data_IF_225495478070
#
_entry.id   IF_225495478070
#
_cell.length_a   1.000
_cell.length_b   1.000
_cell.length_c   1.000
_cell.angle_alpha   90.00
_cell.angle_beta   90.00
_cell.angle_gamma   90.00
#
_symmetry.space_group_name_H-M   'P 1'
#
loop_
_entity.id
_entity.type
_entity.pdbx_description
1 polymer ?
#
# COMPACT_ATOMS: atom_id res chain seq x y z
N UNK A 1 14.26 14.31 3.94
CA UNK A 1 14.06 12.78 3.45
C UNK A 1 14.10 11.86 3.92
N UNK A 2 13.56 10.87 4.25
CA UNK A 2 13.79 9.50 5.60
C UNK A 2 14.85 8.17 4.85
N UNK A 3 15.81 8.24 5.59
CA UNK A 3 16.24 7.43 5.11
C UNK A 3 15.82 5.87 5.62
N UNK A 4 15.74 5.23 4.08
CA UNK A 4 14.89 3.82 3.93
C UNK A 4 15.68 2.92 4.92
N UNK A 5 17.01 2.61 4.51
CA UNK A 5 17.90 1.46 4.98
C UNK A 5 18.22 1.70 6.45
N UNK A 6 18.36 2.39 7.26
CA UNK A 6 18.26 2.96 8.30
C UNK A 6 16.49 3.01 9.18
N UNK A 7 15.33 3.17 8.66
CA UNK A 7 14.25 2.81 8.77
C UNK A 7 13.90 1.32 8.79
N UNK A 8 14.42 0.32 7.25
CA UNK A 8 14.58 -0.93 7.64
C UNK A 8 14.94 -1.77 8.63
N UNK A 9 16.25 -1.14 8.68
CA UNK A 9 16.83 -2.06 9.98
C UNK A 9 16.30 -1.79 11.61
N UNK A 10 15.62 -0.64 11.58
CA UNK A 10 14.44 0.09 13.05
C UNK A 10 13.48 -1.09 13.01
N UNK A 11 12.61 -1.15 11.63
CA UNK A 11 11.48 -2.42 11.57
C UNK A 11 11.44 -3.25 12.03
N UNK A 12 12.78 -3.69 11.86
CA UNK A 12 13.54 -5.31 11.33
C UNK A 12 13.99 -5.62 13.00
N UNK A 13 14.48 -4.80 13.78
CA UNK A 13 14.92 -5.04 15.26
C UNK A 13 13.54 -5.10 15.95
N UNK A 14 12.65 -3.77 15.81
CA UNK A 14 11.34 -4.04 16.45
C UNK A 14 10.66 -5.49 16.10
N UNK A 15 10.65 -5.68 15.03
CA UNK A 15 9.77 -7.40 15.19
C UNK A 15 10.66 -8.17 15.64
N UNK A 16 11.95 -8.21 15.69
CA UNK A 16 12.86 -9.59 15.98
C UNK A 16 13.08 -9.13 17.82
N UNK A 17 12.91 -8.14 18.29
CA UNK A 17 12.27 -7.55 19.92
C UNK A 17 10.99 -8.46 20.36
N UNK A 18 10.07 -8.45 19.60
CA UNK A 18 8.93 -9.00 19.50
C UNK A 18 8.91 -10.62 19.36
N UNK A 19 9.77 -11.03 18.95
CA UNK A 19 9.64 -12.78 18.88
C UNK A 19 8.83 -13.19 17.14
N UNK A 20 8.86 -12.05 16.71
CA UNK A 20 8.22 -11.86 15.43
C UNK A 20 9.38 -12.71 14.43
N UNK A 21 8.97 -14.04 13.48
CA UNK A 21 10.09 -14.74 12.55
C UNK A 21 10.12 -13.72 11.40
N UNK A 22 10.60 -12.64 11.65
CA UNK A 22 10.94 -12.36 9.81
C UNK A 22 12.11 -12.86 9.90
N UNK A 23 12.64 -13.05 8.50
CA UNK A 23 13.70 -13.37 7.70
C UNK A 23 15.06 -13.12 8.18
N UNK A 24 16.16 -13.69 8.20
CA UNK A 24 17.75 -13.71 8.59
C UNK A 24 18.15 -12.98 7.39
N UNK A 25 17.76 -13.29 6.10
CA UNK A 25 17.82 -12.83 4.56
C UNK A 25 16.93 -11.66 3.61
N UNK A 26 17.16 -10.84 4.51
CA UNK A 26 16.39 -9.43 3.89
C UNK A 26 17.47 -8.43 3.92
N UNK A 27 17.57 -8.08 2.83
CA UNK A 27 18.35 -7.28 2.08
C UNK A 27 18.58 -6.02 2.58
N UNK A 28 19.69 -5.50 3.35
CA UNK A 28 19.86 -4.11 4.12
C UNK A 28 19.11 -2.93 3.65
N UNK A 29 19.54 -2.65 1.82
CA UNK A 29 19.30 -1.95 1.20
C UNK A 29 17.55 -1.89 0.47
N UNK A 30 17.07 -0.91 0.85
CA UNK A 30 15.58 -0.47 0.14
C UNK A 30 16.01 -0.27 -0.83
N UNK A 31 14.88 -0.92 -2.37
CA UNK A 31 14.70 -0.31 -3.06
C UNK A 31 13.63 0.83 -3.62
N UNK A 32 14.29 2.09 -4.08
CA UNK A 32 13.52 3.24 -4.10
C UNK A 32 12.83 2.73 -5.60
N UNK A 33 11.58 3.01 -5.55
CA UNK A 33 10.53 3.07 -6.79
C UNK A 33 10.02 4.48 -7.05
N UNK A 34 10.32 5.15 -8.14
CA UNK A 34 9.87 6.12 -8.77
C UNK A 34 8.15 6.23 -9.47
N UNK A 35 8.74 5.21 -9.82
CA UNK A 35 6.96 4.55 -11.01
C UNK A 35 6.09 4.29 -10.12
N UNK A 36 5.97 4.11 -8.65
CA UNK A 36 5.18 3.11 -8.28
C UNK A 36 3.98 4.20 -7.72
N UNK A 37 2.73 3.85 -8.56
CA UNK A 37 1.78 4.94 -8.43
C UNK A 37 0.50 3.98 -7.65
N UNK A 38 0.86 3.00 -7.68
CA UNK A 38 -0.69 1.77 -7.12
C UNK A 38 -0.16 0.90 -5.95
N UNK A 39 1.15 1.06 -5.68
CA UNK A 39 1.62 0.23 -4.41
C UNK A 39 2.14 1.57 -3.48
N UNK A 40 2.70 0.94 -2.67
CA UNK A 40 3.62 1.68 -1.00
C UNK A 40 4.61 1.02 -1.48
N UNK A 41 4.57 0.43 -1.02
CA UNK A 41 5.97 -1.32 -1.02
C UNK A 41 5.66 -1.96 -1.90
N UNK A 42 6.21 -3.07 -1.87
CA UNK A 42 6.69 -4.60 -1.86
C UNK A 42 7.77 -5.22 -1.47
N UNK A 43 7.35 -6.55 -0.75
CA UNK A 43 8.48 -7.97 -0.29
C UNK A 43 8.31 -9.12 -1.80
N UNK A 44 9.76 -8.69 -1.99
CA UNK A 44 10.27 -9.59 -3.46
C UNK A 44 11.46 -10.93 -2.68
N UNK A 45 10.78 -11.64 -2.82
CA UNK A 45 11.68 -12.84 -2.54
C UNK A 45 12.35 -13.29 -3.78
N UNK A 46 14.05 -13.74 -3.75
CA UNK A 46 14.74 -13.67 -4.79
C UNK A 46 15.17 -15.47 -5.06
N UNK A 47 15.76 -15.99 -6.45
CA UNK A 47 15.91 -16.85 -6.54
C UNK A 47 17.06 -17.80 -5.47
N UNK A 48 17.95 -17.16 -5.09
CA UNK A 48 18.76 -17.38 -3.67
C UNK A 48 17.88 -17.15 -2.61
N UNK A 49 16.80 -17.39 -1.81
CA UNK A 49 16.15 -17.03 -0.78
C UNK A 49 16.28 -15.68 -0.30
N UNK A 50 17.04 -14.60 -0.57
CA UNK A 50 16.80 -13.25 -0.16
C UNK A 50 15.29 -12.50 -0.28
N UNK A 51 15.42 -11.84 0.86
CA UNK A 51 14.44 -10.60 0.68
C UNK A 51 14.64 -9.35 -0.04
N UNK A 52 14.02 -8.56 -0.73
CA UNK A 52 14.44 -7.54 -1.09
C UNK A 52 13.47 -6.81 -0.83
N UNK A 53 13.49 -5.58 0.43
CA UNK A 53 11.72 -4.46 -0.17
C UNK A 53 12.17 -3.39 -0.72
N UNK A 54 10.97 -3.35 -1.36
CA UNK A 54 10.78 -1.88 -2.31
C UNK A 54 9.77 -0.88 -1.51
N UNK A 55 10.28 0.41 -1.90
CA UNK A 55 9.71 1.64 -1.23
C UNK A 55 9.20 2.45 -1.98
N UNK A 56 8.02 2.99 -2.12
CA UNK A 56 7.37 4.17 -3.28
C UNK A 56 8.59 4.99 -3.26
N UNK A 57 8.76 5.84 -3.59
CA UNK A 57 9.93 7.20 -3.38
C UNK A 57 9.33 8.14 -2.50
N UNK A 58 8.05 8.54 -3.05
CA UNK A 58 7.21 9.32 -2.30
C UNK A 58 6.91 8.94 -1.01
N UNK A 59 7.24 8.06 -0.37
CA UNK A 59 7.03 7.88 0.90
C UNK A 59 7.97 8.73 1.55
N UNK A 60 9.63 9.14 1.16
CA UNK A 60 10.69 9.01 1.92
C UNK A 60 10.07 11.06 2.12
N UNK A 61 9.11 11.51 1.56
CA UNK A 61 8.51 12.77 1.89
C UNK A 61 7.53 13.09 2.60
N UNK A 62 6.81 11.62 3.05
CA UNK A 62 5.55 11.83 4.09
C UNK A 62 6.16 11.31 5.10
N UNK A 63 5.29 11.81 6.29
CA UNK A 63 5.29 11.59 7.38
C UNK A 63 6.29 10.27 8.03
N UNK A 64 7.79 10.26 8.73
CA UNK A 64 8.33 8.83 8.62
C UNK A 64 7.29 7.93 9.44
N UNK A 65 6.43 7.73 9.96
CA UNK A 65 5.21 7.25 10.09
C UNK A 65 4.64 6.01 8.79
N UNK A 66 4.42 6.71 8.15
CA UNK A 66 4.43 6.41 6.79
C UNK A 66 5.44 5.37 5.95
N UNK A 67 6.50 5.97 6.38
CA UNK A 67 7.50 4.97 6.07
C UNK A 67 7.71 3.33 7.12
N UNK A 68 7.98 3.78 7.90
CA UNK A 68 7.68 2.65 8.88
C UNK A 68 6.80 1.76 9.07
N UNK A 69 5.51 2.00 8.95
CA UNK A 69 4.23 0.93 9.00
C UNK A 69 4.63 0.38 7.79
N UNK A 70 4.84 1.31 6.24
CA UNK A 70 4.92 0.43 4.83
C UNK A 70 6.32 -0.71 5.15
N UNK A 71 7.25 -0.08 5.76
CA UNK A 71 8.25 -1.14 5.45
C UNK A 71 7.99 -2.41 6.67
N UNK A 72 7.45 -2.09 8.12
CA UNK A 72 6.76 -3.06 8.41
C UNK A 72 5.74 -4.11 7.67
N UNK A 73 5.05 -3.46 7.07
CA UNK A 73 4.17 -4.41 5.97
C UNK A 73 5.14 -5.00 5.14
N UNK A 74 6.07 -4.56 4.78
CA UNK A 74 6.48 -5.51 3.82
C UNK A 74 7.89 -6.49 4.50
N UNK A 75 8.00 -6.30 5.39
CA UNK A 75 8.87 -7.07 6.68
C UNK A 75 8.09 -8.37 6.89
N UNK A 76 7.06 -7.99 7.28
CA UNK A 76 5.80 -9.11 7.70
C UNK A 76 5.62 -9.98 6.97
N UNK A 77 5.79 -9.56 5.75
CA UNK A 77 5.43 -11.03 4.21
C UNK A 77 6.82 -11.70 4.46
N UNK A 78 7.84 -11.62 4.97
CA UNK A 78 8.93 -12.43 5.15
C UNK A 78 8.81 -13.82 6.04
N UNK A 79 8.19 -13.42 6.65
CA UNK A 79 7.44 -14.56 8.09
C UNK A 79 7.04 -15.61 7.30
N UNK A 80 7.14 -16.57 7.36
CA UNK A 80 6.05 -18.40 7.25
C UNK A 80 5.26 -18.29 7.51
N UNK A 81 4.59 -18.53 5.76
CA UNK A 81 3.02 -18.35 5.58
C UNK A 81 2.41 -16.91 6.37
N UNK A 82 3.17 -16.24 5.40
CA UNK A 82 2.51 -14.63 5.87
C UNK A 82 2.59 -13.86 4.76
N UNK A 83 2.34 -14.19 3.02
CA UNK A 83 2.53 -13.65 2.14
C UNK A 83 0.71 -13.29 1.21
N UNK A 84 0.03 -13.65 2.28
CA UNK A 84 -1.23 -13.06 1.78
C UNK A 84 -2.69 -12.57 2.50
N UNK A 85 -2.04 -12.00 3.94
CA UNK A 85 -2.37 -11.22 5.03
C UNK A 85 -3.08 -12.23 6.05
N UNK A 86 -2.98 -13.54 5.94
CA UNK A 86 -3.83 -14.40 6.53
C UNK A 86 -3.46 -14.10 8.34
N UNK A 87 -4.51 -15.12 8.97
CA UNK A 87 -4.32 -15.03 10.20
C UNK A 87 -3.31 -14.57 11.12
N UNK A 88 -2.01 -15.49 10.50
CA UNK A 88 -0.57 -15.19 11.32
C UNK A 88 0.05 -14.14 10.93
N UNK A 89 -0.38 -13.11 9.36
CA UNK A 89 0.37 -12.00 9.39
C UNK A 89 -0.79 -10.65 10.15
N UNK A 90 -2.18 -11.31 10.67
CA UNK A 90 -2.71 -9.78 10.87
C UNK A 90 -2.33 -9.93 12.44
N UNK A 91 -1.70 -11.41 13.20
CA UNK A 91 -1.08 -11.35 14.60
C UNK A 91 -0.38 -10.47 14.82
N UNK A 92 1.02 -10.89 13.95
CA UNK A 92 1.94 -9.99 13.94
C UNK A 92 2.07 -8.39 13.48
N UNK A 93 1.15 -8.02 12.45
CA UNK A 93 0.72 -6.46 12.46
C UNK A 93 -0.26 -6.29 13.25
N UNK A 94 -0.75 -6.63 14.28
CA UNK A 94 -1.54 -6.71 15.20
C UNK A 94 -0.52 -6.34 16.81
N UNK A 95 0.87 -7.29 16.72
CA UNK A 95 1.78 -7.33 17.38
C UNK A 95 2.50 -5.69 17.63
N UNK A 96 2.98 -5.82 16.36
CA UNK A 96 3.53 -4.35 15.90
C UNK A 96 2.85 -2.92 16.16
N UNK A 97 1.73 -3.09 16.02
CA UNK A 97 0.73 -1.69 16.37
C UNK A 97 0.96 -1.49 17.47
N UNK A 98 0.49 -2.76 18.74
CA UNK A 98 0.24 -2.83 19.80
C UNK A 98 1.44 -1.96 20.32
N UNK A 99 2.49 -2.63 19.88
CA UNK A 99 3.94 -2.03 20.94
C UNK A 99 4.47 -0.69 20.21
N UNK A 100 4.36 -0.18 19.16
CA UNK A 100 5.05 0.82 18.34
C UNK A 100 4.03 1.72 17.84
N UNK A 101 2.83 1.73 18.41
CA UNK A 101 2.00 2.83 17.34
C UNK A 101 1.67 2.48 16.35
N UNK A 102 2.19 1.75 15.14
CA UNK A 102 1.51 1.56 14.06
C UNK A 102 0.14 1.16 13.79
N UNK A 103 -0.07 1.65 12.77
CA UNK A 103 -1.14 1.42 11.81
C UNK A 103 -1.23 0.52 10.49
N UNK A 104 -0.59 -0.51 10.93
CA UNK A 104 -0.17 -1.37 9.76
C UNK A 104 -2.08 -2.29 9.89
N UNK A 105 -1.88 -2.25 8.34
CA UNK A 105 -3.09 -3.03 7.88
C UNK A 105 -3.08 -3.50 6.55
N UNK A 106 -4.08 -4.21 5.98
CA UNK A 106 -3.89 -5.02 4.26
C UNK A 106 -4.08 -4.20 3.77
N UNK A 107 -4.40 -3.28 3.77
CA UNK A 107 -4.42 -2.06 2.50
C UNK A 107 -4.29 -0.44 3.09
N UNK A 108 -3.40 0.05 2.64
CA UNK A 108 -3.42 1.39 2.45
C UNK A 108 -3.65 2.66 2.16
N UNK A 109 -4.09 3.78 1.99
CA UNK A 109 -4.83 4.68 1.38
C UNK A 109 -3.70 5.92 1.03
N UNK A 110 -3.70 6.54 0.14
CA UNK A 110 -3.31 7.73 -0.27
C UNK A 110 -2.83 8.71 1.38
N UNK A 111 -4.62 9.12 1.40
CA UNK A 111 -4.91 9.95 2.47
C UNK A 111 -4.52 9.50 3.87
N UNK A 112 -4.74 8.34 4.03
CA UNK A 112 -4.14 7.74 5.31
C UNK A 112 -2.21 7.92 5.33
N UNK A 113 -1.70 7.70 4.62
CA UNK A 113 -0.49 7.78 4.40
C UNK A 113 -0.19 8.96 4.52
N UNK A 114 -0.78 9.84 4.25
CA UNK A 114 -0.32 11.38 3.58
C UNK A 114 0.39 12.04 2.79
N UNK A 115 0.00 11.31 1.84
CA UNK A 115 0.70 11.27 0.35
C UNK A 115 0.08 11.19 -0.64
N UNK A 116 -0.11 12.21 -1.91
CA UNK A 116 -0.90 13.17 -2.62
C UNK A 116 -1.06 11.41 -3.74
N UNK A 117 -2.50 11.19 -4.01
CA UNK A 117 -3.28 10.33 -5.19
C UNK A 117 -2.38 10.29 -6.50
N UNK A 118 -1.53 10.76 -7.05
CA UNK A 118 -1.01 10.96 -8.31
C UNK A 118 -1.36 10.12 -9.10
N UNK A 119 -2.41 8.79 -9.07
CA UNK A 119 -3.11 7.78 -10.10
C UNK A 119 -3.51 8.60 -10.99
N UNK A 120 -2.82 8.05 -12.22
CA UNK A 120 -3.97 9.41 -13.57
C UNK A 120 -4.96 8.63 -13.48
N UNK A 121 -5.92 9.51 -13.83
CA UNK A 121 -7.57 9.58 -14.24
C UNK A 121 -8.07 9.33 -16.08
N UNK A 122 -7.95 8.01 -16.44
CA UNK A 122 -7.63 7.72 -17.86
C UNK A 122 -9.40 7.69 -17.98
N UNK A 123 -9.95 7.97 -16.89
CA UNK A 123 -11.77 7.36 -17.42
C UNK A 123 -12.59 8.59 -16.80
N UNK A 124 -13.49 9.41 -16.93
CA UNK A 124 -14.54 9.80 -16.15
C UNK A 124 -15.83 9.58 -16.71
N UNK A 125 -17.00 8.98 -15.78
CA UNK A 125 -18.10 8.62 -15.39
C UNK A 125 -18.66 10.07 -15.10
N UNK A 126 -20.12 10.51 -15.30
CA UNK A 126 -20.67 11.99 -15.21
C UNK A 126 -21.51 11.17 -15.31
N UNK A 127 -22.86 11.69 -14.07
CA UNK A 127 -24.22 11.80 -13.78
C UNK A 127 -24.80 12.67 -14.73
N UNK A 128 -26.07 12.36 -15.67
CA UNK A 128 -26.73 12.44 -16.59
C UNK A 128 -27.28 13.75 -16.13
N UNK A 129 -28.08 13.77 -14.63
CA UNK A 129 -29.18 14.65 -13.93
C UNK A 129 -28.78 15.74 -13.34
N UNK A 130 -27.55 15.39 -12.36
CA UNK A 130 -26.69 16.15 -11.54
C UNK A 130 -24.83 16.44 -11.59
N UNK A 131 -24.64 16.12 -12.55
CA UNK A 131 -23.42 16.41 -13.14
C UNK A 131 -21.77 15.58 -12.19
N UNK A 132 -23.15 15.15 -11.23
CA UNK A 132 -21.97 14.31 -9.72
C UNK A 132 -20.39 13.22 -10.85
N UNK A 133 -19.24 13.52 -10.90
CA UNK A 133 -18.30 12.82 -11.14
C UNK A 133 -17.61 11.53 -10.39
N UNK A 134 -17.36 10.73 -11.32
CA UNK A 134 -16.71 9.14 -10.88
C UNK A 134 -15.72 9.02 -11.49
N UNK A 135 -14.20 9.87 -11.19
CA UNK A 135 -13.13 9.57 -11.89
C UNK A 135 -12.72 8.11 -11.66
N UNK A 136 -11.81 7.31 -12.44
CA UNK A 136 -11.38 6.46 -13.40
C UNK A 136 -10.07 6.19 -13.00
N UNK A 137 -9.01 5.44 -12.60
CA UNK A 137 -7.78 4.76 -12.84
C UNK A 137 -7.25 3.84 -13.92
N UNK A 138 -8.76 2.86 -13.90
CA UNK A 138 -8.77 1.82 -14.95
C UNK A 138 -10.94 1.75 -15.55
N UNK A 139 -10.26 1.02 -16.69
CA UNK A 139 -11.77 0.90 -17.01
C UNK A 139 -12.83 -0.54 -16.20
N UNK A 140 -13.23 -0.02 -15.28
CA UNK A 140 -14.04 -1.25 -14.45
C UNK A 140 -15.44 -1.13 -14.89
N UNK A 141 -16.03 -2.35 -14.77
CA UNK A 141 -17.38 -2.57 -15.18
C UNK A 141 -18.05 -0.85 -15.35
N UNK A 142 -18.51 -0.14 -14.40
CA UNK A 142 -19.16 1.17 -14.10
C UNK A 142 -18.70 1.97 -15.25
N UNK A 143 -17.26 2.09 -15.79
CA UNK A 143 -16.64 2.76 -17.46
C UNK A 143 -17.36 1.90 -18.37
N UNK A 144 -17.49 0.68 -18.25
CA UNK A 144 -17.67 -0.03 -19.72
C UNK A 144 -19.26 -0.09 -19.85
N UNK A 145 -19.84 0.12 -18.66
CA UNK A 145 -21.16 -0.20 -19.13
C UNK A 145 -21.82 1.12 -17.91
N UNK A 146 -21.76 2.55 -18.61
CA UNK A 146 -22.29 3.22 -17.34
C UNK A 146 -24.13 2.83 -17.17
N UNK A 147 -24.35 2.70 -18.47
CA UNK A 147 -25.78 2.82 -18.37
C UNK A 147 -26.32 1.71 -16.96
N UNK A 148 -25.76 0.77 -16.93
CA UNK A 148 -26.05 -0.14 -15.95
C UNK A 148 -26.23 0.29 -14.45
N UNK A 149 -25.81 1.15 -13.84
CA UNK A 149 -25.47 2.02 -12.96
C UNK A 149 -26.71 3.67 -12.99
N UNK A 150 -26.78 3.64 -11.64
CA UNK A 150 -27.50 4.79 -11.15
C UNK A 150 -26.67 6.06 -10.33
N UNK A 151 -26.59 7.01 -9.96
CA UNK A 151 -25.92 8.11 -9.23
C UNK A 151 -27.18 7.64 -8.04
N UNK A 152 -27.01 8.25 -6.84
CA UNK A 152 -27.77 8.59 -5.80
C UNK A 152 -28.65 9.34 -5.96
N UNK A 153 -28.97 10.64 -6.65
CA UNK A 153 -29.77 11.41 -7.45
C UNK A 153 -31.04 10.64 -8.20
N UNK A 154 -30.86 9.77 -8.35
CA UNK A 154 -31.73 8.83 -9.35
C UNK A 154 -31.05 8.93 -11.06
N UNK A 155 -30.60 9.67 -11.25
CA UNK A 155 -29.57 10.04 -12.76
C UNK A 155 -28.88 8.69 -12.88
N UNK A 156 -28.91 8.52 -14.84
CA UNK A 156 -28.49 7.64 -15.04
C UNK A 156 -26.71 8.00 -15.22
N UNK A 157 -25.83 7.14 -15.81
CA UNK A 157 -24.40 7.77 -16.13
C UNK A 157 -24.05 7.57 -17.16
N UNK A 158 -23.07 8.16 -17.87
CA UNK A 158 -22.31 7.95 -19.01
C UNK A 158 -20.85 8.16 -18.74
N UNK A 159 -20.31 7.94 -20.02
CA UNK A 159 -18.82 8.32 -20.10
C UNK A 159 -18.31 9.34 -20.70
N UNK A 160 -17.55 9.93 -20.12
CA UNK A 160 -17.17 11.28 -20.35
C UNK A 160 -15.86 11.40 -21.67
N UNK A 161 -15.21 10.61 -20.45
CA UNK A 161 -14.25 10.20 -21.57
C UNK A 161 -13.13 8.79 -20.93
#
# INVERSE_FOLDING_TARGET
>A
MHDADTLLARVVAQAKALGIPVSPHILPQVRLNRRAVTRFGCCIRQADGTYRIELAQRLLEAPEEACLQTLAHEVLHTCPGCRDHGVRWKAYAGQMNAAYGYTISRTGTCDQLGVEDIRPIRHLVVCTKCGRQFPRARRSPLVAHPERYRCACGGTLRRAY
#
